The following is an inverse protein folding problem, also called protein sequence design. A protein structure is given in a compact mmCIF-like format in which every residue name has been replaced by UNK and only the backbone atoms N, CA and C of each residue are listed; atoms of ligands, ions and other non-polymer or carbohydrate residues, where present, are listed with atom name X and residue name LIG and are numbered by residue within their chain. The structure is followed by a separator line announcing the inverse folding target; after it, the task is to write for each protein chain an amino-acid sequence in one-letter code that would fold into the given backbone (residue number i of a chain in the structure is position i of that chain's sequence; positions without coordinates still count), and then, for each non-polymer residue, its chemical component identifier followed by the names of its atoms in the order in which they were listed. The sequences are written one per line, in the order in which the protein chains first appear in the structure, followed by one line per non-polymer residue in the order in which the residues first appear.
data_IF_922198931936
#
_entry.id   IF_922198931936
#
_cell.length_a   1.000
_cell.length_b   1.000
_cell.length_c   1.000
_cell.angle_alpha   90.00
_cell.angle_beta   90.00
_cell.angle_gamma   90.00
#
_symmetry.space_group_name_H-M   'P 1'
#
loop_
_entity.id
_entity.type
_entity.pdbx_description
1 polymer ?
#
# COMPACT_ATOMS: atom_id res chain seq x y z
N UNK A 1 2.65 28.49 -30.77
CA UNK A 1 2.30 27.10 -30.86
C UNK A 1 3.20 26.02 -29.32
N UNK A 2 3.82 26.83 -29.05
CA UNK A 2 4.35 26.35 -27.58
C UNK A 2 3.83 26.18 -26.35
N UNK A 3 2.89 27.40 -26.13
CA UNK A 3 1.92 27.59 -25.20
C UNK A 3 1.20 26.77 -24.54
N UNK A 4 0.17 26.56 -25.54
CA UNK A 4 -0.53 25.75 -25.61
C UNK A 4 -0.05 24.15 -25.72
N UNK A 5 1.23 23.70 -26.04
CA UNK A 5 1.70 22.12 -25.64
C UNK A 5 2.02 22.13 -24.36
N UNK A 6 2.54 22.94 -23.33
CA UNK A 6 3.01 23.35 -22.19
C UNK A 6 1.43 23.21 -21.28
N UNK A 7 0.88 24.12 -21.36
CA UNK A 7 -0.57 23.96 -21.02
C UNK A 7 -1.18 22.19 -20.95
N UNK A 8 -1.51 21.91 -22.10
CA UNK A 8 -1.87 20.53 -22.21
C UNK A 8 -1.32 19.41 -21.70
N UNK A 9 0.40 19.35 -21.28
CA UNK A 9 1.06 18.39 -20.57
C UNK A 9 1.28 18.84 -19.01
N UNK A 10 0.70 20.16 -18.78
CA UNK A 10 0.26 20.49 -17.17
C UNK A 10 -1.17 20.00 -16.60
N UNK A 11 -1.92 20.12 -17.81
CA UNK A 11 -3.23 19.55 -17.52
C UNK A 11 -3.29 17.50 -17.45
N UNK A 12 -2.56 16.90 -18.10
CA UNK A 12 -2.26 15.40 -18.44
C UNK A 12 -1.51 15.22 -16.94
N UNK A 13 -0.53 15.75 -17.01
CA UNK A 13 0.42 15.58 -15.71
C UNK A 13 -0.36 15.45 -14.29
N UNK A 14 -1.52 16.42 -14.10
CA UNK A 14 -2.41 16.64 -13.12
C UNK A 14 -3.45 15.48 -12.90
N UNK A 15 -4.39 15.36 -14.04
CA UNK A 15 -4.80 13.71 -14.30
C UNK A 15 -4.11 12.60 -13.94
N UNK A 16 -2.75 12.60 -14.18
CA UNK A 16 -2.30 11.33 -13.83
C UNK A 16 -2.27 11.39 -12.38
N UNK A 17 -1.55 12.30 -11.58
CA UNK A 17 -1.19 12.49 -10.42
C UNK A 17 -2.58 12.20 -9.27
N UNK A 18 -3.82 13.01 -9.84
CA UNK A 18 -5.29 12.75 -8.91
C UNK A 18 -5.44 10.65 -9.52
N UNK A 19 -4.92 10.30 -10.80
CA UNK A 19 -5.24 8.90 -10.79
C UNK A 19 -4.62 8.00 -9.88
N UNK A 20 -2.98 8.46 -10.09
CA UNK A 20 -2.06 7.90 -8.94
C UNK A 20 -2.64 8.19 -7.48
N UNK A 21 -2.99 8.87 -6.89
CA UNK A 21 -3.45 9.29 -5.64
C UNK A 21 -5.10 8.27 -5.12
N UNK A 22 -5.63 8.37 -6.43
CA UNK A 22 -6.72 7.64 -6.51
C UNK A 22 -6.41 6.11 -5.91
N UNK A 23 -5.53 5.68 -7.13
CA UNK A 23 -5.38 4.35 -7.33
C UNK A 23 -4.35 3.66 -5.86
N UNK A 24 -3.49 4.91 -5.15
CA UNK A 24 -2.88 4.68 -3.96
C UNK A 24 -3.39 4.62 -2.99
N UNK A 25 -4.58 5.39 -2.96
CA UNK A 25 -5.31 4.94 -2.00
C UNK A 25 -6.40 3.45 -1.80
N UNK A 26 -7.05 3.40 -3.01
CA UNK A 26 -7.64 1.95 -3.49
C UNK A 26 -6.72 0.90 -2.47
N UNK A 27 -5.56 1.13 -2.63
CA UNK A 27 -4.13 -0.19 -2.86
C UNK A 27 -4.13 0.26 -1.22
N UNK A 28 -4.04 1.23 0.00
CA UNK A 28 -4.50 1.42 1.41
C UNK A 28 -5.55 0.45 1.22
N UNK A 29 -6.89 0.30 1.04
CA UNK A 29 -7.69 0.04 1.42
C UNK A 29 -7.27 -1.55 1.34
N UNK A 30 -7.06 -2.31 0.31
CA UNK A 30 -6.28 -3.48 -0.08
C UNK A 30 -5.88 -4.00 1.12
N UNK A 31 -4.32 -3.30 1.35
CA UNK A 31 -3.73 -3.45 2.44
C UNK A 31 -4.48 -3.97 3.73
N UNK A 32 -5.20 -2.39 4.10
CA UNK A 32 -5.94 -2.97 5.51
C UNK A 32 -6.34 -4.02 6.01
N UNK A 33 -7.18 -4.80 4.82
CA UNK A 33 -8.23 -5.63 5.25
C UNK A 33 -6.80 -7.08 4.97
N UNK A 34 -6.08 -7.16 4.25
CA UNK A 34 -4.92 -7.89 3.99
C UNK A 34 -4.11 -8.46 5.04
N UNK A 35 -3.63 -7.08 5.38
CA UNK A 35 -3.05 -6.75 7.06
C UNK A 35 -3.62 -8.00 8.22
N UNK A 36 -4.55 -8.53 7.92
CA UNK A 36 -5.05 -9.30 9.29
C UNK A 36 -5.43 -11.09 8.81
N UNK A 37 -5.43 -10.73 7.32
CA UNK A 37 -5.85 -12.36 7.23
C UNK A 37 -4.25 -13.18 6.84
N UNK A 38 -3.13 -12.15 6.63
CA UNK A 38 -2.06 -12.99 6.48
C UNK A 38 -1.69 -13.68 7.25
N UNK A 39 -2.03 -13.02 9.17
CA UNK A 39 -1.42 -14.34 10.13
C UNK A 39 -2.42 -15.74 10.19
N UNK A 40 -3.78 -15.38 9.80
CA UNK A 40 -4.15 -16.48 9.38
C UNK A 40 -3.72 -17.48 8.57
N UNK A 41 -3.64 -17.06 7.51
CA UNK A 41 -2.89 -18.15 6.31
C UNK A 41 -1.71 -18.53 6.86
N UNK A 42 -0.77 -17.74 7.48
CA UNK A 42 0.47 -18.33 8.44
C UNK A 42 0.25 -19.26 9.06
N UNK A 43 -0.83 -19.50 10.29
CA UNK A 43 -1.20 -20.34 11.29
C UNK A 43 -1.96 -21.40 10.06
N UNK A 44 -2.89 -21.37 9.06
CA UNK A 44 -3.27 -22.18 8.78
C UNK A 44 -2.24 -23.02 7.99
N UNK A 45 -1.09 -22.82 6.77
CA UNK A 45 -0.49 -23.35 6.61
C UNK A 45 0.74 -23.65 7.90
N UNK A 46 0.74 -23.45 9.05
CA UNK A 46 1.68 -24.13 10.03
C UNK A 46 0.90 -25.10 10.49
N UNK A 47 -0.43 -25.03 10.51
CA UNK A 47 -1.23 -26.49 11.52
C UNK A 47 -1.27 -27.27 10.30
N UNK A 48 -1.45 -27.11 8.94
CA UNK A 48 -1.40 -28.05 7.75
C UNK A 48 -0.29 -28.49 7.26
N UNK A 49 1.01 -28.15 7.96
CA UNK A 49 2.26 -28.02 7.57
C UNK A 49 2.50 -28.30 6.27
N UNK A 50 1.49 -27.11 5.34
CA UNK A 50 1.80 -26.72 3.78
C UNK A 50 2.75 -25.55 3.36
N UNK A 51 3.84 -25.87 2.82
CA UNK A 51 4.61 -25.00 1.83
C UNK A 51 3.54 -23.97 0.79
N UNK A 52 4.80 -23.05 0.39
CA UNK A 52 3.59 -22.07 -0.73
C UNK A 52 3.44 -23.15 -2.17
N UNK A 53 3.69 -24.48 -2.36
CA UNK A 53 3.02 -25.32 -3.52
C UNK A 53 1.58 -25.56 -2.93
N UNK A 54 1.57 -25.84 -1.73
CA UNK A 54 0.88 -26.72 -1.32
C UNK A 54 -0.19 -25.47 -0.74
N UNK A 55 -0.13 -24.23 -0.34
CA UNK A 55 -1.48 -23.47 -0.42
C UNK A 55 -1.73 -23.00 -1.58
N UNK A 56 -1.03 -22.67 -2.69
CA UNK A 56 -1.58 -22.41 -3.79
C UNK A 56 -2.61 -23.57 -4.88
N UNK A 57 -2.43 -25.03 -4.24
CA UNK A 57 -3.33 -26.12 -4.62
C UNK A 57 -4.24 -26.28 -4.06
N UNK A 58 -4.17 -25.94 -2.48
CA UNK A 58 -5.30 -25.88 -1.71
C UNK A 58 -6.20 -24.97 -1.61
N UNK A 59 -5.61 -24.12 -1.19
CA UNK A 59 -6.46 -22.58 -0.79
C UNK A 59 -5.63 -21.71 -1.88
N UNK A 60 -6.07 -21.31 -3.23
CA UNK A 60 -5.42 -20.87 -3.67
C UNK A 60 -5.98 -19.11 -3.68
N UNK A 61 -7.27 -18.74 -2.92
CA UNK A 61 -7.60 -17.47 -2.79
C UNK A 61 -6.66 -17.09 -1.76
N UNK A 62 -6.39 -17.72 -0.70
CA UNK A 62 -5.55 -17.43 0.59
C UNK A 62 -3.95 -17.18 -0.28
N UNK A 63 -3.68 -17.74 -1.39
CA UNK A 63 -2.49 -17.60 -2.07
C UNK A 63 -2.40 -16.47 -2.85
N UNK A 64 -3.52 -16.24 -3.55
CA UNK A 64 -3.44 -14.84 -4.35
C UNK A 64 -4.12 -13.58 -3.15
N UNK A 65 -4.13 -13.65 -2.24
CA UNK A 65 -4.50 -12.72 -1.36
C UNK A 65 -2.85 -12.30 -0.33
N UNK A 66 -2.21 -13.45 0.05
CA UNK A 66 -0.78 -12.98 -0.16
C UNK A 66 -0.21 -12.54 -1.20
N UNK A 67 -0.38 -12.85 -2.12
CA UNK A 67 0.60 -12.00 -3.68
C UNK A 67 0.06 -10.59 -3.53
N UNK A 68 -1.08 -10.43 -3.50
CA UNK A 68 -1.52 -9.62 -3.44
C UNK A 68 -1.19 -8.52 -2.68
N UNK A 69 -1.28 -8.91 -0.84
CA UNK A 69 -0.64 -8.42 -0.19
C UNK A 69 0.88 -7.50 -0.32
N UNK A 70 1.75 -9.21 -0.67
CA UNK A 70 2.96 -8.59 -0.49
C UNK A 70 3.25 -7.71 -1.82
N UNK A 71 2.71 -7.80 -2.88
CA UNK A 71 3.45 -6.89 -4.09
C UNK A 71 2.64 -5.38 -4.03
N UNK A 72 1.32 -5.07 -3.35
CA UNK A 72 1.11 -4.05 -3.11
C UNK A 72 1.85 -3.21 -1.65
N UNK A 73 1.87 -3.72 -0.60
CA UNK A 73 3.05 -3.54 0.24
C UNK A 73 4.24 -2.96 -0.44
N UNK A 74 5.30 -3.86 -1.18
CA UNK A 74 6.29 -3.38 -1.89
C UNK A 74 5.84 -2.38 -2.68
N UNK A 75 4.72 -2.23 -3.86
CA UNK A 75 4.68 -1.42 -4.47
C UNK A 75 4.56 0.27 -3.81
N UNK A 76 3.83 0.21 -2.81
CA UNK A 76 3.18 1.70 -1.86
C UNK A 76 4.54 2.14 -1.01
N UNK A 77 5.31 0.90 -0.79
CA UNK A 77 6.45 0.89 0.25
C UNK A 77 7.66 1.73 -0.70
N UNK A 78 7.79 1.79 -2.13
CA UNK A 78 8.69 2.41 -2.71
C UNK A 78 8.09 3.75 -3.06
N UNK A 79 6.76 3.86 -3.61
CA UNK A 79 6.28 5.24 -3.84
C UNK A 79 6.14 5.86 -2.48
N UNK A 80 6.16 5.44 -1.23
CA UNK A 80 6.02 6.56 -0.22
C UNK A 80 7.36 6.80 -0.18
N UNK A 81 8.27 5.94 0.02
CA UNK A 81 9.96 5.90 0.14
C UNK A 81 10.86 6.82 -0.51
N UNK A 82 10.17 6.91 -2.18
CA UNK A 82 11.02 8.12 -3.33
C UNK A 82 10.65 9.25 -2.84
N UNK A 83 11.21 10.22 -2.40
CA UNK A 83 11.22 11.75 -2.59
C UNK A 83 10.85 12.41 -3.72
N UNK A 84 11.10 11.46 -4.88
CA UNK A 84 11.48 11.78 -6.29
C UNK A 84 10.37 11.64 -7.25
N UNK A 85 9.28 10.31 -6.64
CA UNK A 85 8.30 10.02 -7.24
C UNK A 85 6.93 10.64 -7.98
N UNK A 86 7.35 11.04 -9.10
CA UNK A 86 6.59 12.09 -9.84
C UNK A 86 5.26 11.99 -10.07
N UNK A 87 4.85 11.12 -9.96
CA UNK A 87 3.54 11.12 -9.87
C UNK A 87 2.88 11.01 -8.74
N UNK A 88 3.89 11.30 -7.17
CA UNK A 88 3.08 12.18 -6.52
C UNK A 88 2.55 13.30 -6.26
N UNK A 89 2.20 14.47 -6.33
CA UNK A 89 2.10 15.73 -6.39
C UNK A 89 2.77 16.82 -5.03
N UNK A 90 2.80 17.75 -5.58
CA UNK A 90 3.67 18.56 -4.70
C UNK A 90 2.41 18.94 -3.33
N UNK A 91 1.63 18.56 -3.94
CA UNK A 91 0.67 19.40 -2.72
C UNK A 91 0.07 17.85 -1.63
N UNK A 92 0.66 16.77 -1.50
CA UNK A 92 0.83 15.93 -0.91
C UNK A 92 2.28 16.18 -0.46
N UNK A 93 2.13 16.13 1.22
CA UNK A 93 3.11 16.29 2.27
C UNK A 93 4.37 15.29 2.05
N UNK A 94 5.50 15.70 2.20
CA UNK A 94 6.48 14.56 2.21
C UNK A 94 6.75 13.89 3.71
N UNK A 95 6.97 14.72 3.99
CA UNK A 95 7.05 14.47 5.54
C UNK A 95 5.61 13.30 6.17
N UNK A 96 4.81 13.50 5.85
CA UNK A 96 3.26 12.72 5.81
C UNK A 96 4.07 11.35 5.37
N UNK A 97 4.51 11.27 4.28
CA UNK A 97 4.58 10.03 3.29
C UNK A 97 6.18 9.70 3.78
N UNK A 98 7.02 10.59 4.33
CA UNK A 98 7.69 9.82 5.20
C UNK A 98 7.48 9.01 6.28
N UNK A 99 6.87 9.52 6.90
CA UNK A 99 6.06 8.63 8.49
C UNK A 99 5.54 7.58 8.43
N UNK A 100 4.47 7.49 7.18
CA UNK A 100 4.53 6.41 7.02
C UNK A 100 4.85 5.39 6.36
N UNK A 101 5.86 5.54 5.68
CA UNK A 101 6.79 4.57 4.95
C UNK A 101 7.78 4.18 5.96
N UNK A 102 7.88 5.01 6.58
CA UNK A 102 8.99 4.64 7.85
C UNK A 102 8.02 3.29 8.63
N UNK A 103 6.76 3.29 8.89
CA UNK A 103 5.77 2.56 9.44
C UNK A 103 5.46 1.33 8.58
N UNK A 104 5.68 1.40 7.55
CA UNK A 104 5.73 0.67 6.35
C UNK A 104 7.22 -0.53 6.70
N UNK A 105 8.36 0.00 6.58
CA UNK A 105 9.70 -0.57 7.16
C UNK A 105 9.39 -1.85 8.02
N UNK A 106 8.62 -1.34 9.09
CA UNK A 106 8.55 -2.73 10.32
C UNK A 106 7.86 -3.78 10.15
N UNK A 107 7.28 -3.97 8.43
CA UNK A 107 6.42 -4.80 7.74
C UNK A 107 7.39 -5.37 6.75
N UNK A 108 8.57 -4.94 6.79
CA UNK A 108 9.32 -5.05 4.94
C UNK A 108 10.06 -6.56 5.64
N UNK A 109 10.10 -7.71 4.98
CA UNK A 109 9.87 -7.71 3.77
C UNK A 109 8.69 -8.02 2.96
N UNK A 110 7.69 -7.77 4.06
CA UNK A 110 5.62 -8.23 3.60
C UNK A 110 5.85 -9.80 3.05
N UNK A 111 6.27 -10.22 3.84
CA UNK A 111 6.26 -11.98 3.66
C UNK A 111 4.85 -12.55 4.32
N UNK A 112 4.59 -13.45 4.64
CA UNK A 112 3.47 -14.02 5.52
C UNK A 112 4.52 -14.09 6.84
N UNK A 113 5.75 -14.83 7.17
CA UNK A 113 6.20 -14.55 8.37
C UNK A 113 6.89 -13.24 9.00
N UNK A 114 7.21 -12.35 7.96
CA UNK A 114 7.55 -10.99 8.68
C UNK A 114 6.22 -10.46 9.36
N UNK A 115 5.03 -10.39 8.81
CA UNK A 115 3.93 -10.02 8.77
C UNK A 115 3.08 -10.70 10.54
N UNK A 116 3.86 -11.65 10.63
CA UNK A 116 2.77 -12.81 11.35
C UNK A 116 3.19 -12.74 12.63
N UNK A 117 4.69 -12.76 12.46
CA UNK A 117 5.69 -12.57 13.88
C UNK A 117 5.35 -11.08 14.40
N UNK A 118 4.85 -10.23 13.78
CA UNK A 118 4.33 -9.13 14.79
C UNK A 118 3.61 -9.24 15.98
N UNK A 119 3.28 -8.61 17.02
CA UNK A 119 2.03 -8.45 17.98
C UNK A 119 0.67 -8.19 17.46
N UNK A 120 -0.10 -8.60 17.82
CA UNK A 120 -1.52 -7.88 17.52
C UNK A 120 -1.57 -6.59 17.29
N UNK A 121 -0.79 -6.28 18.44
CA UNK A 121 -0.66 -4.56 19.01
C UNK A 121 -0.29 -3.83 17.91
N UNK A 122 0.97 -4.52 17.17
CA UNK A 122 1.88 -3.59 15.94
C UNK A 122 0.96 -3.69 14.99
N UNK A 123 0.70 -4.84 14.78
CA UNK A 123 -0.49 -4.79 13.43
C UNK A 123 -1.73 -3.74 13.90
N UNK A 124 -2.11 -3.62 14.45
CA UNK A 124 -3.31 -2.71 15.04
C UNK A 124 -2.76 -1.10 14.50
N UNK A 125 -1.30 -1.27 15.25
CA UNK A 125 -0.90 0.23 15.37
C UNK A 125 -0.41 0.49 13.58
N UNK A 126 -0.30 -0.09 12.52
CA UNK A 126 0.00 -0.06 11.56
C UNK A 126 -1.27 0.52 10.75
N UNK A 127 -2.39 -0.79 11.58
CA UNK A 127 -3.59 -0.52 10.96
C UNK A 127 -3.85 0.88 10.85
N UNK A 128 -4.13 1.56 11.90
CA UNK A 128 -4.55 3.20 12.48
C UNK A 128 -3.39 3.80 11.23
N UNK A 129 -2.09 3.62 11.08
CA UNK A 129 -1.30 4.31 10.15
C UNK A 129 -1.80 4.41 8.76
N UNK A 130 -2.54 3.00 8.59
CA UNK A 130 -3.14 3.21 7.22
C UNK A 130 -4.07 3.54 6.65
N UNK A 131 -5.15 3.91 7.86
CA UNK A 131 -6.88 4.67 8.07
C UNK A 131 -6.26 6.33 7.93
N UNK A 132 -5.46 6.39 8.74
CA UNK A 132 -4.90 7.49 9.15
C UNK A 132 -3.94 8.94 7.52
N UNK A 133 -3.21 7.69 6.98
CA UNK A 133 -2.87 8.09 5.72
C UNK A 133 -4.40 7.70 4.53
N UNK A 134 -5.21 7.52 4.56
CA UNK A 134 -6.25 7.19 3.84
C UNK A 134 -6.89 8.34 3.76
N UNK A 135 -6.78 8.78 5.37
CA UNK A 135 -7.82 10.14 5.53
C UNK A 135 -7.35 11.14 5.38
N UNK A 136 -5.99 11.20 5.63
CA UNK A 136 -5.51 11.93 4.60
C UNK A 136 -5.07 12.53 3.32
N UNK A 137 -5.50 11.26 2.62
CA UNK A 137 -5.43 11.18 0.95
C UNK A 137 -6.66 11.58 0.77
N UNK A 138 -8.17 10.69 1.18
CA UNK A 138 -9.39 11.56 1.17
C UNK A 138 -9.64 13.14 1.30
N UNK A 139 -9.19 13.50 1.99
CA UNK A 139 -9.50 15.02 2.27
C UNK A 139 -8.60 16.26 1.33
N UNK A 140 -7.39 15.33 0.92
CA UNK A 140 -6.49 15.95 -0.22
C UNK A 140 -7.35 16.01 -1.67
N UNK A 141 -7.54 14.50 -1.66
CA UNK A 141 -8.26 14.50 -3.05
C UNK A 141 -9.92 15.06 -2.94
N UNK A 142 -10.41 15.67 -2.24
CA UNK A 142 -11.88 16.31 -1.80
C UNK A 142 -11.23 18.02 -2.28
N UNK A 143 -9.81 18.49 -1.87
CA UNK A 143 -9.57 19.66 -2.16
C UNK A 143 -9.10 20.23 -3.28
N UNK A 144 -8.98 19.37 -4.55
CA UNK A 144 -8.38 18.92 -5.54
C UNK A 144 -8.58 18.36 -6.99
N UNK A 145 -10.33 17.64 -6.80
CA UNK A 145 -11.11 17.25 -7.45
C UNK A 145 -12.13 18.31 -7.01
#
# INVERSE_FOLDING_TARGET
MIFKRKDLFRTELVKKQLDEVGKVRASLQSIFFDLYYIPIIEQTMRAMGWNFDALKEHDPESWEQYCRYKNTSLELFYKFSDRNYYLFPKWINWERRQKFSNSMKDFAPFTLVATASKSSSEREAYAIEINRMKDYLDDVLQTHT
#
